data_IF_752819296454
#
_entry.id   IF_752819296454
#
_cell.length_a   1.000
_cell.length_b   1.000
_cell.length_c   1.000
_cell.angle_alpha   90.00
_cell.angle_beta   90.00
_cell.angle_gamma   90.00
#
_symmetry.space_group_name_H-M   'P 1'
#
loop_
_entity.id
_entity.type
_entity.pdbx_description
1 polymer ?
#
# COMPACT_ATOMS: atom_id res chain seq x y z
N UNK A 1 -22.53 13.18 3.21
CA UNK A 1 -22.90 11.67 2.85
C UNK A 1 -23.38 11.43 1.44
N UNK A 2 -24.22 12.57 0.27
CA UNK A 2 -24.77 12.35 -0.81
C UNK A 2 -23.03 11.97 -1.96
N UNK A 3 -22.06 12.89 -1.77
CA UNK A 3 -20.91 12.46 -2.39
C UNK A 3 -20.05 11.07 -2.48
N UNK A 4 -20.60 10.59 -1.47
CA UNK A 4 -19.98 9.18 -2.03
C UNK A 4 -20.76 8.04 -2.45
N UNK A 5 -22.30 8.50 -2.17
CA UNK A 5 -23.39 7.87 -2.43
C UNK A 5 -23.53 7.83 -4.31
N UNK A 6 -23.14 8.99 -5.18
CA UNK A 6 -23.14 9.47 -6.32
C UNK A 6 -23.16 9.09 -7.38
N UNK A 7 -21.87 7.68 -6.99
CA UNK A 7 -20.75 6.72 -7.71
C UNK A 7 -21.67 5.26 -7.61
N UNK A 8 -22.70 5.44 -6.43
CA UNK A 8 -22.93 4.25 -6.47
C UNK A 8 -23.42 3.60 -7.74
N UNK A 9 -24.85 3.89 -8.52
CA UNK A 9 -25.11 3.26 -9.54
C UNK A 9 -23.92 2.92 -10.83
N UNK A 10 -23.01 3.65 -10.85
CA UNK A 10 -22.11 3.34 -12.30
C UNK A 10 -20.73 1.85 -11.45
N UNK A 11 -20.76 2.34 -10.36
CA UNK A 11 -19.97 0.80 -9.25
C UNK A 11 -20.65 -0.37 -9.73
N UNK A 12 -22.25 -0.73 -9.76
CA UNK A 12 -23.31 -1.75 -9.16
C UNK A 12 -22.62 -2.48 -10.86
N UNK A 13 -22.15 -1.93 -11.97
CA UNK A 13 -22.78 -2.11 -13.74
C UNK A 13 -21.20 -3.24 -13.71
N UNK A 14 -20.44 -3.06 -12.99
CA UNK A 14 -19.17 -3.68 -13.21
C UNK A 14 -19.21 -4.67 -12.75
N UNK A 15 -18.72 -5.81 -13.27
CA UNK A 15 -18.37 -7.23 -12.92
C UNK A 15 -16.68 -7.57 -12.77
N UNK A 16 -16.08 -7.60 -11.95
CA UNK A 16 -14.57 -7.26 -11.56
C UNK A 16 -14.47 -8.66 -10.63
N UNK A 17 -13.12 -9.66 -10.87
CA UNK A 17 -12.49 -10.53 -10.39
C UNK A 17 -13.07 -10.46 -8.97
N UNK A 18 -13.47 -11.36 -7.93
CA UNK A 18 -13.56 -11.78 -6.81
C UNK A 18 -12.40 -11.38 -5.84
N UNK A 19 -11.19 -11.96 -6.23
CA UNK A 19 -10.48 -11.44 -5.84
C UNK A 19 -8.76 -10.77 -6.55
N UNK A 20 -9.20 -9.66 -6.32
CA UNK A 20 -8.10 -8.90 -6.92
C UNK A 20 -6.45 -9.05 -7.09
N UNK A 21 -6.04 -9.57 -5.90
CA UNK A 21 -4.49 -10.02 -5.33
C UNK A 21 -4.21 -11.14 -6.41
N UNK A 22 -5.27 -12.39 -6.88
CA UNK A 22 -5.52 -13.29 -7.40
C UNK A 22 -4.63 -12.99 -9.17
N UNK A 23 -5.82 -11.88 -9.29
CA UNK A 23 -5.42 -10.94 -11.16
C UNK A 23 -4.38 -10.10 -10.98
N UNK A 24 -4.16 -9.67 -10.18
CA UNK A 24 -3.17 -8.85 -10.46
C UNK A 24 -1.66 -9.51 -10.42
N UNK A 25 -1.28 -10.39 -9.44
CA UNK A 25 -0.73 -11.94 -9.29
C UNK A 25 -0.63 -12.44 -10.90
N UNK A 26 -1.35 -12.45 -11.55
CA UNK A 26 -1.88 -13.37 -13.02
C UNK A 26 -1.19 -12.09 -14.15
N UNK A 27 -1.21 -10.90 -13.43
CA UNK A 27 -0.87 -9.94 -14.50
C UNK A 27 0.88 -10.02 -14.26
N UNK A 28 1.44 -10.71 -13.26
CA UNK A 28 2.84 -10.29 -13.34
C UNK A 28 3.11 -8.86 -12.54
N UNK A 29 1.94 -8.43 -11.67
CA UNK A 29 2.59 -7.81 -10.73
C UNK A 29 2.21 -8.34 -8.92
N UNK A 30 3.18 -7.58 -8.60
CA UNK A 30 3.55 -8.08 -6.98
C UNK A 30 3.16 -7.17 -6.08
N UNK A 31 1.89 -6.88 -5.45
CA UNK A 31 1.53 -5.59 -4.09
C UNK A 31 2.15 -6.19 -3.27
N UNK A 32 2.48 -4.62 -2.51
CA UNK A 32 2.54 -4.53 -1.44
C UNK A 32 1.86 -5.12 -0.41
N UNK A 33 1.80 -6.42 0.60
CA UNK A 33 0.65 -6.80 1.57
C UNK A 33 0.72 -5.55 2.77
N UNK A 34 -0.31 -5.42 3.52
CA UNK A 34 -0.96 -4.72 4.78
C UNK A 34 0.50 -4.88 5.46
N UNK A 35 0.95 -5.92 5.69
CA UNK A 35 2.41 -6.12 6.57
C UNK A 35 3.17 -5.41 5.96
N UNK A 36 3.67 -5.75 5.00
CA UNK A 36 4.39 -5.11 4.06
C UNK A 36 4.50 -3.39 3.86
N UNK A 37 3.68 -2.44 3.99
CA UNK A 37 2.97 -1.66 4.42
C UNK A 37 4.00 -0.92 5.57
N UNK A 38 2.99 -1.68 6.57
CA UNK A 38 3.16 -1.50 8.13
C UNK A 38 4.59 -1.85 8.37
N UNK A 39 5.61 -2.53 7.74
CA UNK A 39 6.77 -2.75 7.89
C UNK A 39 7.87 -1.10 7.45
N UNK A 40 7.21 -0.69 6.19
CA UNK A 40 7.67 0.66 5.58
C UNK A 40 7.66 1.54 6.99
N UNK A 41 6.37 1.55 7.18
CA UNK A 41 6.01 2.77 8.56
C UNK A 41 7.08 2.69 9.70
N UNK A 42 7.38 1.58 9.94
CA UNK A 42 8.18 1.08 11.15
C UNK A 42 9.68 1.18 10.99
N UNK A 43 10.25 0.93 9.44
CA UNK A 43 11.39 1.44 9.19
C UNK A 43 11.50 3.26 9.48
N UNK A 44 10.76 3.88 8.66
CA UNK A 44 10.74 5.37 8.34
C UNK A 44 10.37 6.14 9.74
N UNK A 45 9.86 6.08 10.69
CA UNK A 45 9.75 5.95 12.49
C UNK A 45 11.34 5.74 12.75
N UNK A 46 11.99 4.53 12.50
CA UNK A 46 12.88 4.39 13.27
C UNK A 46 14.29 5.27 12.31
N UNK A 47 14.34 5.49 10.70
CA UNK A 47 15.17 6.86 10.61
C UNK A 47 14.76 8.13 11.28
N UNK A 48 13.54 8.66 11.67
CA UNK A 48 13.26 9.68 12.58
C UNK A 48 14.06 9.87 13.59
N UNK A 49 13.46 8.40 14.50
CA UNK A 49 14.29 8.51 15.60
C UNK A 49 15.99 8.48 16.26
N UNK A 50 16.65 8.25 14.60
CA UNK A 50 17.90 8.12 14.60
C UNK A 50 18.36 9.73 14.16
N UNK A 51 17.34 10.46 13.76
CA UNK A 51 17.77 11.96 13.51
C UNK A 51 17.16 13.02 13.86
N UNK A 52 16.88 12.06 15.41
CA UNK A 52 15.73 13.32 16.21
C UNK A 52 14.41 13.94 15.71
N UNK A 53 13.80 13.21 15.12
CA UNK A 53 12.22 13.67 14.08
C UNK A 53 11.46 12.30 14.47
N UNK A 54 10.41 13.19 14.51
CA UNK A 54 8.94 11.95 14.78
C UNK A 54 9.10 10.72 13.53
N UNK A 55 8.62 10.81 12.36
CA UNK A 55 9.45 10.37 10.98
C UNK A 55 10.20 10.93 9.97
N UNK A 56 10.77 10.00 9.46
CA UNK A 56 11.62 10.61 8.27
C UNK A 56 11.13 9.71 6.80
N UNK A 57 10.38 10.29 5.48
CA UNK A 57 9.99 8.77 4.60
C UNK A 57 11.00 8.14 3.91
N UNK A 58 10.99 7.28 3.40
CA UNK A 58 11.79 6.35 2.60
C UNK A 58 11.74 7.36 0.95
N UNK A 59 12.55 7.83 0.62
CA UNK A 59 12.22 8.93 -0.82
C UNK A 59 12.94 7.63 -1.68
N UNK A 60 13.54 6.76 -1.58
CA UNK A 60 14.13 5.59 -2.45
C UNK A 60 13.12 4.17 -2.58
N UNK A 61 12.85 3.73 -4.21
CA UNK A 61 12.07 2.68 -4.26
C UNK A 61 12.77 1.38 -4.00
N UNK A 62 14.22 1.00 -4.32
CA UNK A 62 14.81 0.22 -3.51
C UNK A 62 14.33 -0.19 -1.78
N UNK A 63 14.75 1.33 -1.25
CA UNK A 63 15.02 1.29 -0.02
C UNK A 63 13.36 0.92 0.42
N UNK A 64 12.39 1.23 -0.31
CA UNK A 64 10.89 1.06 0.06
C UNK A 64 10.62 -0.23 0.06
N UNK A 65 11.13 -0.98 -0.91
CA UNK A 65 10.62 -2.63 -0.93
C UNK A 65 11.24 -3.44 -0.44
N UNK A 66 12.84 -3.39 0.16
CA UNK A 66 13.51 -3.29 0.82
C UNK A 66 12.60 -3.62 2.42
N UNK A 67 12.34 -2.28 3.29
CA UNK A 67 11.39 -2.49 4.10
C UNK A 67 10.10 -2.93 4.26
N UNK A 68 9.40 -3.04 2.79
CA UNK A 68 8.24 -3.71 2.73
C UNK A 68 8.85 -5.44 2.68
N UNK A 69 9.73 -6.13 2.39
CA UNK A 69 9.94 -7.56 2.55
C UNK A 69 10.50 -7.91 3.64
N UNK A 70 10.72 -7.36 5.00
CA UNK A 70 11.19 -7.62 6.06
C UNK A 70 9.44 -7.43 7.14
N UNK A 71 8.67 -7.85 6.24
CA UNK A 71 7.20 -7.61 7.06
C UNK A 71 6.90 -9.26 7.99
#
# INVERSE_FOLDING_TARGET
MASLLADAPALLTRQVPEDPLTALRAAGIEPVPWSGWLAIERAEAALGARLGRSVVKLADWDALLTAARSA
#
